data_IF_222718868374
#
_entry.id   IF_222718868374
#
_cell.length_a   1.000
_cell.length_b   1.000
_cell.length_c   1.000
_cell.angle_alpha   90.00
_cell.angle_beta   90.00
_cell.angle_gamma   90.00
#
_symmetry.space_group_name_H-M   'P 1'
#
loop_
_entity.id
_entity.type
_entity.pdbx_description
1 polymer ?
#
# COMPACT_ATOMS: atom_id res chain seq x y z
N UNK A 1 -2.57 6.68 20.73
CA UNK A 1 -3.60 6.10 20.57
C UNK A 1 -3.06 5.09 21.81
N UNK A 2 -4.40 5.04 22.15
CA UNK A 2 -4.38 4.58 23.95
C UNK A 2 -3.59 2.73 23.86
N UNK A 3 -3.10 2.84 24.86
CA UNK A 3 -2.23 1.35 25.28
C UNK A 3 -3.40 0.52 24.86
N UNK A 4 -4.49 0.40 25.41
CA UNK A 4 -5.83 -0.49 25.63
C UNK A 4 -6.08 -0.98 23.90
N UNK A 5 -6.15 -0.21 23.10
CA UNK A 5 -6.89 0.01 21.38
C UNK A 5 -5.59 -1.12 21.34
N UNK A 6 -4.07 -0.77 20.93
CA UNK A 6 -3.35 -1.88 20.73
C UNK A 6 -2.46 -3.59 21.61
N UNK A 7 -3.36 -3.31 22.09
CA UNK A 7 -2.93 -4.36 22.93
C UNK A 7 -4.33 -5.41 22.48
N UNK A 8 -5.34 -4.82 21.81
CA UNK A 8 -6.98 -5.47 21.16
C UNK A 8 -6.26 -6.04 19.95
N UNK A 9 -5.67 -4.93 19.10
CA UNK A 9 -5.18 -4.96 17.49
C UNK A 9 -4.40 -6.17 17.58
N UNK A 10 -3.12 -6.29 18.21
CA UNK A 10 -2.37 -7.45 18.05
C UNK A 10 -2.62 -8.50 18.83
N UNK A 11 -3.61 -8.63 19.73
CA UNK A 11 -4.46 -10.30 19.92
C UNK A 11 -5.42 -10.42 18.96
N UNK A 12 -6.01 -9.68 17.96
CA UNK A 12 -7.24 -9.89 17.01
C UNK A 12 -5.92 -10.01 15.69
N UNK A 13 -5.11 -9.71 15.16
CA UNK A 13 -3.85 -10.09 14.74
C UNK A 13 -3.02 -11.48 14.54
N UNK A 14 -3.26 -11.84 15.91
CA UNK A 14 -2.20 -13.52 16.61
C UNK A 14 -3.76 -14.10 15.89
N UNK A 15 -5.10 -14.01 16.30
CA UNK A 15 -5.62 -14.87 16.51
C UNK A 15 -5.92 -14.80 14.91
N UNK A 16 -6.33 -13.62 13.71
CA UNK A 16 -6.35 -14.25 13.05
C UNK A 16 -5.21 -14.65 11.88
N UNK A 17 -3.83 -14.87 12.27
CA UNK A 17 -2.90 -15.30 11.68
C UNK A 17 -2.63 -17.04 12.24
N UNK A 18 -3.34 -17.17 13.31
CA UNK A 18 -3.64 -18.71 13.95
C UNK A 18 -4.84 -19.60 12.96
N UNK A 19 -5.36 -18.80 12.11
CA UNK A 19 -6.75 -19.56 12.16
C UNK A 19 -6.47 -19.76 10.06
N UNK A 20 -4.62 -19.43 9.90
CA UNK A 20 -4.35 -20.03 8.44
C UNK A 20 -3.62 -21.29 8.70
N UNK A 21 -4.10 -22.50 8.65
CA UNK A 21 -3.23 -23.76 9.06
C UNK A 21 -2.39 -24.01 8.25
N UNK A 22 -1.79 -23.43 7.07
CA UNK A 22 -1.41 -23.48 6.15
C UNK A 22 0.05 -23.79 5.53
N UNK A 23 0.70 -22.94 6.02
CA UNK A 23 2.27 -22.34 6.47
C UNK A 23 3.42 -24.13 6.40
N UNK A 24 3.91 -23.98 5.22
CA UNK A 24 4.17 -25.46 5.41
C UNK A 24 5.89 -24.87 5.91
N UNK A 25 6.63 -26.67 6.45
CA UNK A 25 7.61 -26.81 7.15
C UNK A 25 9.27 -25.92 6.70
N UNK A 26 9.17 -25.39 5.55
CA UNK A 26 10.79 -25.34 4.80
C UNK A 26 10.40 -24.69 3.88
N UNK A 27 11.18 -23.57 3.76
CA UNK A 27 11.30 -22.67 2.68
C UNK A 27 12.67 -21.59 2.48
N UNK A 28 12.81 -21.63 1.48
CA UNK A 28 14.27 -21.01 0.79
C UNK A 28 13.91 -19.90 0.55
N UNK A 29 15.23 -19.26 0.77
CA UNK A 29 15.11 -17.43 0.55
C UNK A 29 15.19 -16.61 -0.49
N UNK A 30 14.09 -16.92 -1.41
CA UNK A 30 14.04 -16.00 -2.67
C UNK A 30 13.65 -14.64 -2.19
N UNK A 31 14.56 -13.98 -1.87
CA UNK A 31 14.74 -12.24 -1.69
C UNK A 31 14.74 -11.60 -3.07
N UNK A 32 14.51 -11.84 -4.59
CA UNK A 32 14.49 -11.24 -5.38
C UNK A 32 13.15 -11.61 -6.81
N UNK A 33 12.56 -11.62 -6.24
CA UNK A 33 11.40 -11.96 -7.25
C UNK A 33 11.68 -10.67 -8.42
N UNK A 34 11.73 -11.05 -9.75
CA UNK A 34 11.95 -9.85 -10.53
C UNK A 34 10.11 -9.55 -10.43
N UNK A 35 10.37 -8.13 -9.90
CA UNK A 35 9.07 -7.48 -10.50
C UNK A 35 8.48 -7.60 -11.66
N UNK A 36 7.02 -8.19 -12.06
CA UNK A 36 6.43 -7.76 -13.04
C UNK A 36 6.37 -6.50 -13.49
N UNK A 37 6.13 -6.20 -14.96
CA UNK A 37 5.74 -4.92 -15.17
C UNK A 37 5.31 -4.36 -13.73
N UNK A 38 5.45 -2.77 -13.62
CA UNK A 38 5.40 -2.16 -12.58
C UNK A 38 3.92 -2.19 -12.47
N UNK A 39 2.96 -1.91 -13.51
CA UNK A 39 1.51 -1.90 -13.33
C UNK A 39 1.13 -3.60 -12.76
N UNK A 40 1.25 -4.32 -12.87
CA UNK A 40 1.09 -6.03 -12.41
C UNK A 40 1.56 -6.16 -11.46
N UNK A 41 2.77 -4.95 -10.50
CA UNK A 41 3.02 -5.57 -9.42
C UNK A 41 2.02 -4.54 -8.50
N UNK A 42 1.19 -3.39 -9.21
CA UNK A 42 0.20 -2.33 -8.35
C UNK A 42 -1.01 -3.55 -8.41
N UNK A 43 -1.03 -3.98 -9.11
CA UNK A 43 -2.38 -4.90 -9.74
C UNK A 43 -2.32 -6.61 -8.49
N UNK A 44 -1.43 -6.65 -9.01
CA UNK A 44 -0.75 -7.53 -7.01
C UNK A 44 -1.37 -6.82 -5.93
N UNK A 45 -0.67 -5.91 -5.96
CA UNK A 45 -0.94 -4.79 -4.19
C UNK A 45 -2.50 -4.60 -4.27
N UNK A 46 -3.47 -4.29 -5.44
CA UNK A 46 -4.73 -3.89 -5.03
C UNK A 46 -5.15 -5.57 -4.93
N UNK A 47 -5.02 -5.96 -5.32
CA UNK A 47 -5.57 -7.55 -5.12
C UNK A 47 -6.00 -8.38 -4.00
N UNK A 48 -4.40 -8.08 -2.90
CA UNK A 48 -4.13 -8.23 -1.97
C UNK A 48 -5.09 -7.12 -0.70
N UNK A 49 -4.92 -6.22 -1.56
CA UNK A 49 -6.22 -5.00 -0.52
C UNK A 49 -7.14 -5.35 -0.68
N UNK A 50 -8.09 -6.01 -1.63
CA UNK A 50 -9.46 -6.47 -1.79
C UNK A 50 -9.82 -7.32 -1.05
N UNK A 51 -8.41 -8.66 -0.80
CA UNK A 51 -8.76 -9.75 -0.11
C UNK A 51 -9.01 -9.78 1.33
N UNK A 52 -7.96 -8.35 1.73
CA UNK A 52 -7.65 -7.70 2.74
C UNK A 52 -9.27 -7.10 3.32
N UNK A 53 -10.16 -6.35 2.66
CA UNK A 53 -11.23 -5.80 2.67
C UNK A 53 -12.19 -7.06 2.80
N UNK A 54 -11.73 -8.11 1.98
CA UNK A 54 -13.27 -8.78 1.92
C UNK A 54 -12.89 -9.84 3.44
N UNK A 55 -11.82 -9.98 3.78
CA UNK A 55 -11.70 -10.96 5.09
C UNK A 55 -12.04 -10.25 6.38
N UNK A 56 -12.31 -8.53 6.51
CA UNK A 56 -12.88 -7.81 7.00
C UNK A 56 -14.27 -8.19 8.03
N UNK A 57 -14.36 -8.56 9.18
CA UNK A 57 -15.41 -9.45 9.86
C UNK A 57 -15.95 -7.87 11.02
N UNK A 58 -14.87 -7.20 11.23
CA UNK A 58 -15.32 -5.50 11.93
C UNK A 58 -14.88 -4.56 11.50
N UNK A 59 -14.98 -3.27 11.91
CA UNK A 59 -14.39 -1.80 11.44
C UNK A 59 -13.15 -1.73 11.86
N UNK A 60 -12.35 -1.68 10.77
CA UNK A 60 -11.19 -1.34 10.66
C UNK A 60 -10.79 -0.26 10.46
N UNK A 61 -10.25 0.86 11.64
CA UNK A 61 -9.59 2.21 11.83
C UNK A 61 -8.94 2.61 10.59
N UNK A 62 -8.19 1.94 9.79
CA UNK A 62 -7.33 2.14 8.59
C UNK A 62 -6.05 1.63 8.51
N UNK A 63 -5.07 1.56 7.48
CA UNK A 63 -4.12 0.83 7.25
C UNK A 63 -2.92 1.98 7.38
N UNK A 64 -1.82 0.81 8.11
CA UNK A 64 -0.23 1.48 8.13
C UNK A 64 0.42 0.51 7.13
N UNK A 65 1.11 0.95 6.10
CA UNK A 65 1.69 0.60 5.21
C UNK A 65 3.34 0.78 6.03
N UNK A 66 4.32 -0.16 5.54
CA UNK A 66 5.61 -0.14 5.51
C UNK A 66 6.06 -1.21 4.38
N UNK A 67 7.06 0.03 4.37
CA UNK A 67 7.78 0.10 3.13
C UNK A 67 9.84 0.14 3.09
N UNK A 68 9.98 -1.11 2.81
CA UNK A 68 11.47 -1.24 3.00
C UNK A 68 12.01 -1.08 1.73
N UNK A 69 13.04 0.40 2.35
CA UNK A 69 13.74 0.40 1.14
C UNK A 69 15.01 -0.08 0.65
N UNK A 70 15.40 -0.95 1.61
CA UNK A 70 16.65 -1.80 1.18
C UNK A 70 16.67 -2.74 0.38
N UNK A 71 14.94 -3.32 0.08
CA UNK A 71 15.15 -4.14 -0.97
C UNK A 71 15.08 -3.67 -2.15
N UNK A 72 14.64 -1.69 -2.20
CA UNK A 72 14.34 -0.89 -3.62
C UNK A 72 15.77 -0.83 -3.95
N UNK A 73 16.14 -1.62 -5.57
CA UNK A 73 17.30 -1.01 -6.42
C UNK A 73 17.11 0.26 -6.59
N UNK A 74 18.36 1.04 -7.41
CA UNK A 74 18.06 2.26 -8.14
C UNK A 74 16.51 1.56 -9.87
N UNK A 75 17.75 0.40 -10.43
CA UNK A 75 16.95 -0.14 -11.24
C UNK A 75 15.32 -0.46 -11.23
N UNK A 76 14.49 -0.55 -9.78
CA UNK A 76 13.47 -0.20 -9.39
C UNK A 76 12.66 1.06 -9.45
N UNK A 77 13.61 2.10 -9.24
CA UNK A 77 13.18 3.77 -8.95
C UNK A 77 12.90 4.23 -10.38
N UNK A 78 13.79 3.49 -11.36
CA UNK A 78 13.89 4.21 -12.70
C UNK A 78 12.64 3.48 -14.03
N UNK A 79 12.01 2.08 -13.06
CA UNK A 79 10.46 1.70 -13.85
C UNK A 79 9.53 2.90 -13.59
N UNK A 80 9.98 3.54 -12.61
CA UNK A 80 8.47 4.13 -12.13
C UNK A 80 8.65 5.25 -12.79
N UNK A 81 7.64 5.36 -13.86
CA UNK A 81 7.50 7.00 -14.64
C UNK A 81 6.55 7.74 -13.94
N UNK A 82 6.67 8.85 -13.89
CA UNK A 82 5.64 10.24 -13.85
C UNK A 82 4.63 9.96 -13.71
N UNK A 83 4.24 9.15 -15.06
CA UNK A 83 2.91 8.78 -14.95
C UNK A 83 2.20 7.78 -14.23
N UNK A 84 2.86 6.67 -13.64
CA UNK A 84 2.97 5.81 -13.30
C UNK A 84 2.84 5.79 -11.33
N UNK A 85 3.31 7.39 -11.57
CA UNK A 85 3.67 7.61 -9.92
C UNK A 85 2.07 8.13 -9.86
N UNK A 86 1.09 9.38 -10.73
CA UNK A 86 0.38 10.28 -10.56
C UNK A 86 -0.68 8.75 -10.61
N UNK A 87 -0.58 7.74 -11.44
CA UNK A 87 -1.77 7.00 -11.96
C UNK A 87 -1.55 6.38 -10.02
N UNK A 88 -0.73 5.91 -9.50
CA UNK A 88 -0.73 5.44 -8.12
C UNK A 88 -1.27 6.65 -6.94
N UNK A 89 -0.68 8.11 -7.22
CA UNK A 89 -1.65 8.44 -6.41
C UNK A 89 -2.87 9.10 -6.17
N UNK A 90 -3.25 9.17 -7.40
CA UNK A 90 -4.90 9.03 -7.85
C UNK A 90 -5.85 8.04 -7.14
N UNK A 91 -4.85 6.72 -7.02
CA UNK A 91 -6.15 5.80 -6.26
C UNK A 91 -5.68 5.79 -4.78
N UNK A 92 -4.57 6.40 -4.30
CA UNK A 92 -4.24 6.76 -2.53
C UNK A 92 -4.85 7.88 -2.17
N UNK A 93 -4.65 8.90 -2.80
CA UNK A 93 -5.43 9.87 -2.34
C UNK A 93 -6.46 10.59 -2.74
N UNK A 94 -7.16 9.46 -3.65
CA UNK A 94 -8.61 9.85 -3.78
C UNK A 94 -9.19 8.69 -2.63
N UNK A 95 -9.44 9.36 -2.05
CA UNK A 95 -10.42 8.49 -0.75
C UNK A 95 -11.96 8.53 -1.16
N UNK A 96 -12.18 8.59 -2.52
CA UNK A 96 -13.14 8.22 -3.59
C UNK A 96 -12.83 7.10 -4.30
N UNK A 97 -11.95 7.08 -4.79
CA UNK A 97 -11.58 6.08 -5.80
C UNK A 97 -11.46 4.19 -5.29
N UNK A 98 -10.73 4.34 -4.00
CA UNK A 98 -10.47 3.12 -3.50
C UNK A 98 -10.99 3.31 -1.98
N UNK A 99 -11.67 2.45 -1.02
CA UNK A 99 -12.21 2.45 0.22
C UNK A 99 -11.16 2.15 1.23
N UNK A 100 -10.09 2.77 1.10
CA UNK A 100 -9.41 2.60 2.20
C UNK A 100 -8.65 3.54 2.95
N UNK A 101 -8.71 3.83 4.36
CA UNK A 101 -8.36 4.48 5.31
C UNK A 101 -7.10 4.66 5.39
N UNK A 102 -6.52 5.18 4.30
CA UNK A 102 -4.50 5.50 5.04
C UNK A 102 -4.29 5.82 5.95
N UNK A 103 -4.19 5.29 7.32
CA UNK A 103 -3.58 5.86 8.53
C UNK A 103 -2.25 6.38 8.95
N UNK A 104 -1.19 5.77 8.11
CA UNK A 104 0.02 6.32 8.22
C UNK A 104 1.16 5.17 6.57
N UNK A 105 2.28 5.80 6.66
CA UNK A 105 3.00 5.59 5.37
C UNK A 105 4.11 5.42 6.22
N UNK A 106 5.14 4.27 6.66
CA UNK A 106 6.30 4.40 7.06
C UNK A 106 7.48 3.87 6.09
N UNK A 107 8.57 4.17 5.70
CA UNK A 107 9.48 4.06 4.47
C UNK A 107 10.64 3.49 5.79
N UNK A 108 11.10 2.16 6.12
CA UNK A 108 12.60 2.25 6.75
C UNK A 108 13.61 1.79 5.52
N UNK A 109 14.76 1.84 6.66
CA UNK A 109 15.77 1.50 5.43
C UNK A 109 16.39 2.14 4.93
N UNK A 110 16.15 3.63 5.10
CA UNK A 110 16.58 4.37 3.83
C UNK A 110 18.02 4.51 3.50
N UNK A 111 18.65 4.51 2.12
CA UNK A 111 19.72 5.30 1.98
C UNK A 111 19.54 6.65 1.33
N UNK A 112 20.63 7.47 1.04
CA UNK A 112 20.87 9.09 0.58
C UNK A 112 20.16 8.56 -1.03
N UNK A 113 20.06 7.75 -1.23
CA UNK A 113 19.75 7.60 -3.00
C UNK A 113 17.92 7.75 -2.67
N UNK A 114 17.68 6.88 -1.60
CA UNK A 114 15.99 6.85 -1.64
C UNK A 114 15.24 8.05 -0.99
N UNK A 115 16.29 8.75 0.12
CA UNK A 115 15.71 9.98 0.43
C UNK A 115 15.86 11.02 -0.66
N UNK A 116 16.37 11.49 -1.38
CA UNK A 116 16.20 12.02 -2.62
C UNK A 116 14.81 12.05 -3.53
N UNK A 117 14.44 10.28 -3.81
CA UNK A 117 13.70 10.21 -4.36
C UNK A 117 12.32 10.60 -3.54
N UNK A 118 12.06 10.04 -2.19
CA UNK A 118 11.22 10.72 -1.70
C UNK A 118 10.75 11.90 -1.50
N UNK A 119 11.61 12.79 -1.28
CA UNK A 119 12.42 14.10 -1.53
C UNK A 119 11.61 14.95 -2.50
N UNK A 120 11.85 14.35 -4.16
CA UNK A 120 11.04 14.55 -5.22
C UNK A 120 9.92 13.78 -5.19
N UNK A 121 9.29 12.90 -4.69
CA UNK A 121 7.63 12.40 -4.72
C UNK A 121 6.74 13.25 -3.89
N UNK A 122 7.14 13.81 -2.56
CA UNK A 122 6.82 14.30 -1.55
C UNK A 122 5.72 15.63 -2.02
N UNK A 123 6.04 16.25 -2.45
CA UNK A 123 5.69 17.50 -3.13
C UNK A 123 4.09 17.08 -4.07
N UNK A 124 4.13 15.73 -4.35
CA UNK A 124 3.15 15.93 -5.49
C UNK A 124 2.21 14.98 -4.76
N UNK A 125 2.12 14.61 -3.29
CA UNK A 125 1.20 14.30 -2.23
C UNK A 125 0.19 15.47 -1.74
N UNK A 126 -0.97 15.40 -1.52
CA UNK A 126 -1.78 16.23 -0.63
C UNK A 126 -1.29 16.69 0.76
N UNK A 127 -1.41 17.34 1.44
CA UNK A 127 -1.20 17.82 2.70
C UNK A 127 -1.33 16.75 3.90
N UNK A 128 -2.75 16.24 3.98
CA UNK A 128 -3.33 14.84 4.47
C UNK A 128 -2.55 14.00 4.12
N UNK A 129 -2.00 13.54 3.16
CA UNK A 129 -1.00 12.38 2.88
C UNK A 129 0.00 12.65 3.20
N UNK A 130 0.81 13.39 2.81
CA UNK A 130 2.14 13.92 3.35
C UNK A 130 2.41 14.38 4.72
N UNK A 131 1.17 14.57 5.82
CA UNK A 131 1.63 14.42 7.02
C UNK A 131 1.43 12.97 7.54
N UNK A 132 1.70 12.31 6.94
CA UNK A 132 0.86 10.61 6.96
C UNK A 132 2.21 9.69 6.72
N UNK A 133 3.33 10.72 6.05
CA UNK A 133 4.49 9.59 5.36
C UNK A 133 5.48 9.99 6.93
N UNK A 134 6.44 8.89 7.31
CA UNK A 134 7.40 9.10 7.53
C UNK A 134 8.41 8.13 7.58
N UNK A 135 9.90 8.58 7.48
CA UNK A 135 11.13 8.42 6.73
C UNK A 135 11.73 7.70 8.13
N UNK A 136 12.53 6.68 7.99
CA UNK A 136 13.15 6.48 9.31
C UNK A 136 14.98 5.45 8.28
N UNK A 137 15.64 5.90 8.94
CA UNK A 137 17.16 5.36 8.57
C UNK A 137 17.02 3.75 9.33
N UNK A 138 16.97 3.50 10.58
CA UNK A 138 16.87 2.46 11.24
C UNK A 138 15.26 1.77 11.53
N UNK A 139 15.18 0.52 11.31
CA UNK A 139 13.79 0.01 11.59
C UNK A 139 12.91 0.44 13.26
N UNK A 140 14.31 0.24 14.33
CA UNK A 140 14.04 0.38 15.64
C UNK A 140 13.05 1.99 15.54
N UNK A 141 13.01 2.91 14.98
CA UNK A 141 12.34 4.17 15.11
C UNK A 141 11.30 3.79 14.79
N UNK A 142 10.84 2.78 13.67
CA UNK A 142 9.36 2.91 13.58
C UNK A 142 8.63 1.88 14.52
N UNK A 143 9.25 1.02 15.58
CA UNK A 143 8.60 0.82 17.04
C UNK A 143 8.04 1.78 17.62
N UNK A 144 8.22 2.95 17.69
CA UNK A 144 7.91 4.02 18.32
C UNK A 144 6.19 4.39 17.80
N UNK A 145 5.97 4.05 16.93
CA UNK A 145 4.59 3.99 15.77
C UNK A 145 4.19 2.58 15.81
N UNK A 146 4.68 1.47 15.51
CA UNK A 146 4.13 0.46 15.47
C UNK A 146 4.38 -0.39 16.73
N UNK A 147 3.87 -1.82 17.22
CA UNK A 147 4.36 -2.39 18.38
C UNK A 147 5.27 -3.10 17.39
N UNK A 148 6.41 -3.64 17.81
CA UNK A 148 7.47 -4.57 17.41
C UNK A 148 6.98 -6.06 17.45
N UNK A 149 6.28 -6.47 18.31
CA UNK A 149 5.45 -8.03 17.67
C UNK A 149 4.77 -8.67 17.04
N UNK A 150 3.85 -7.39 16.63
CA UNK A 150 3.39 -7.64 15.16
C UNK A 150 4.48 -7.66 14.23
N UNK A 151 5.60 -7.32 13.92
CA UNK A 151 6.42 -7.14 12.79
C UNK A 151 6.70 -9.00 12.53
N UNK A 152 7.12 -8.93 11.22
CA UNK A 152 8.04 -9.96 10.86
C UNK A 152 9.29 -10.28 11.70
N UNK A 153 9.53 -11.51 11.89
CA UNK A 153 10.86 -12.09 12.46
C UNK A 153 12.13 -11.22 11.77
N UNK A 154 12.41 -11.01 10.47
CA UNK A 154 13.50 -10.20 9.97
C UNK A 154 13.08 -9.03 10.05
N UNK A 155 12.17 -8.22 10.88
CA UNK A 155 12.34 -6.60 11.36
C UNK A 155 12.03 -6.89 12.50
N UNK A 156 12.37 -7.96 13.79
CA UNK A 156 12.49 -8.30 14.39
C UNK A 156 11.34 -8.21 15.77
N UNK A 157 10.02 -8.74 14.97
CA UNK A 157 8.96 -9.18 16.01
C UNK A 157 8.80 -10.44 15.98
N UNK A 158 7.64 -11.06 15.93
CA UNK A 158 6.83 -12.46 16.53
C UNK A 158 6.15 -12.87 15.45
N UNK A 159 5.43 -12.72 14.61
CA UNK A 159 4.42 -13.41 13.96
C UNK A 159 4.65 -14.51 12.59
N UNK A 160 6.11 -14.39 12.75
CA UNK A 160 6.54 -15.50 11.43
C UNK A 160 7.71 -14.44 10.81
N UNK A 161 8.08 -15.32 9.51
CA UNK A 161 9.45 -14.69 8.49
C UNK A 161 8.13 -13.76 7.41
N UNK A 162 8.76 -12.57 6.91
CA UNK A 162 8.72 -12.12 5.56
C UNK A 162 7.80 -13.45 4.26
N UNK A 163 9.09 -14.27 4.24
CA UNK A 163 9.29 -15.43 3.30
C UNK A 163 7.93 -15.76 3.47
N UNK A 164 7.19 -16.36 4.98
CA UNK A 164 5.97 -16.68 5.44
C UNK A 164 4.75 -16.25 5.34
N UNK A 165 4.23 -15.06 5.29
CA UNK A 165 3.92 -14.35 5.15
C UNK A 165 3.04 -13.57 3.82
N UNK A 166 4.53 -13.66 3.02
CA UNK A 166 4.50 -13.51 1.34
C UNK A 166 3.54 -14.81 1.14
N UNK A 167 4.28 -15.83 0.86
CA UNK A 167 3.79 -17.06 0.31
C UNK A 167 2.46 -17.54 0.91
N UNK A 168 2.01 -17.16 2.32
CA UNK A 168 0.54 -17.31 2.98
C UNK A 168 -0.80 -15.92 2.07
N UNK A 169 0.02 -15.34 1.35
CA UNK A 169 -0.84 -14.26 0.82
C UNK A 169 -1.40 -14.60 -0.66
N UNK A 170 0.07 -14.91 -1.05
CA UNK A 170 0.09 -15.48 -2.60
C UNK A 170 -0.74 -16.62 -2.47
N UNK A 171 -1.29 -17.72 -1.54
CA UNK A 171 -2.04 -18.84 -1.85
C UNK A 171 -3.43 -18.12 -1.65
N UNK A 172 -3.37 -17.62 -0.68
CA UNK A 172 -4.67 -17.10 -0.52
C UNK A 172 -5.61 -16.42 -1.59
N UNK A 173 -4.76 -15.50 -2.55
CA UNK A 173 -4.97 -15.03 -3.71
C UNK A 173 -4.86 -16.18 -4.81
N UNK A 174 -4.83 -16.76 -4.84
CA UNK A 174 -4.50 -17.87 -5.46
C UNK A 174 -6.08 -18.86 -5.65
N UNK A 175 -6.43 -19.10 -4.20
CA UNK A 175 -7.45 -19.86 -3.95
C UNK A 175 -8.68 -18.97 -4.34
N UNK A 176 -8.42 -17.52 -4.06
CA UNK A 176 -9.65 -16.61 -4.51
C UNK A 176 -10.20 -16.19 -5.72
N UNK A 177 -9.01 -17.02 -6.92
CA UNK A 177 -9.47 -16.86 -7.84
C UNK A 177 -10.77 -16.82 -8.27
N UNK A 178 -11.46 -17.46 -8.36
CA UNK A 178 -12.81 -17.87 -8.43
C UNK A 178 -14.03 -16.52 -7.61
N UNK A 179 -13.36 -15.79 -6.93
CA UNK A 179 -14.51 -14.69 -6.40
C UNK A 179 -13.78 -13.49 -7.29
N UNK A 180 -12.61 -13.31 -7.80
CA UNK A 180 -12.10 -12.61 -8.45
C UNK A 180 -12.20 -12.48 -9.43
N UNK A 181 -12.92 -13.52 -10.29
CA UNK A 181 -13.66 -13.27 -11.59
C UNK A 181 -15.13 -13.43 -11.99
N UNK A 182 -15.33 -12.84 -10.63
CA UNK A 182 -17.14 -12.92 -10.28
C UNK A 182 -17.03 -11.04 -9.94
N UNK A 183 -15.81 -10.33 -9.72
CA UNK A 183 -15.58 -9.23 -9.13
C UNK A 183 -15.73 -8.55 -11.01
N UNK A 184 -15.64 -8.69 -11.53
CA UNK A 184 -15.03 -8.55 -13.10
C UNK A 184 -16.40 -8.34 -13.83
N UNK A 185 -17.76 -8.82 -13.00
CA UNK A 185 -19.03 -8.33 -13.30
C UNK A 185 -19.68 -7.08 -12.27
N UNK A 186 -19.06 -6.84 -11.53
CA UNK A 186 -19.16 -4.86 -10.68
C UNK A 186 -18.42 -4.28 -11.98
N UNK A 187 -18.90 -3.56 -12.44
CA UNK A 187 -18.14 -2.05 -13.01
C UNK A 187 -19.04 -1.10 -12.99
N UNK A 188 -18.34 0.27 -12.50
CA UNK A 188 -19.00 1.34 -12.79
C UNK A 188 -19.35 1.91 -14.03
N UNK A 189 -21.13 2.33 -14.23
CA UNK A 189 -21.39 2.58 -15.60
C UNK A 189 -20.94 3.88 -15.77
N UNK A 190 -20.20 4.70 -16.29
CA UNK A 190 -19.24 5.96 -16.43
C UNK A 190 -20.32 6.56 -16.92
N UNK A 191 -21.92 6.10 -18.16
CA UNK A 191 -22.51 7.27 -18.23
C UNK A 191 -23.72 7.88 -17.52
N UNK A 192 -23.50 7.14 -16.30
CA UNK A 192 -23.88 7.55 -15.21
C UNK A 192 -23.31 8.64 -13.94
N UNK A 193 -22.06 9.12 -14.23
CA UNK A 193 -21.19 9.95 -13.03
C UNK A 193 -21.72 11.06 -13.55
N UNK A 194 -22.02 11.52 -12.27
CA UNK A 194 -22.61 13.36 -12.13
C UNK A 194 -21.44 13.33 -11.84
N UNK A 195 -20.95 14.76 -13.29
CA UNK A 195 -19.95 15.65 -12.79
C UNK A 195 -18.85 15.59 -13.88
N UNK A 196 -17.72 16.17 -14.51
CA UNK A 196 -16.87 15.77 -15.19
C UNK A 196 -15.71 14.36 -14.55
N UNK A 197 -15.23 13.86 -14.74
CA UNK A 197 -14.79 12.74 -15.20
C UNK A 197 -13.17 13.03 -14.37
N UNK A 198 -12.73 12.43 -13.20
CA UNK A 198 -11.76 12.50 -12.37
C UNK A 198 -10.69 11.96 -13.33
N UNK A 199 -9.74 12.35 -13.89
CA UNK A 199 -8.99 11.91 -14.22
C UNK A 199 -7.17 11.95 -13.64
N UNK A 200 -6.06 11.21 -14.11
CA UNK A 200 -4.66 11.80 -14.18
C UNK A 200 -4.45 12.65 -14.21
N UNK A 201 -4.93 13.25 -15.31
CA UNK A 201 -4.30 14.80 -15.57
C UNK A 201 -4.84 15.84 -14.74
N UNK A 202 -5.83 15.55 -14.27
CA UNK A 202 -6.30 16.80 -12.67
C UNK A 202 -5.60 17.01 -11.81
N UNK A 203 -4.58 15.80 -11.75
CA UNK A 203 -4.01 15.56 -10.66
C UNK A 203 -2.79 16.64 -10.28
N UNK A 204 -2.12 17.41 -11.03
CA UNK A 204 -1.26 18.48 -11.30
C UNK A 204 -1.71 19.72 -12.35
N UNK A 205 -2.58 19.84 -11.91
CA UNK A 205 -3.62 21.38 -12.97
C UNK A 205 -3.18 21.22 -14.02
N UNK A 206 -2.83 20.61 -14.52
CA UNK A 206 -2.98 20.79 -16.57
C UNK A 206 -3.76 20.83 -17.06
N UNK A 207 -5.15 20.95 -16.59
CA UNK A 207 -6.68 20.90 -16.61
C UNK A 207 -7.17 21.87 -16.05
N UNK A 208 -6.22 23.16 -15.65
CA UNK A 208 -6.38 24.49 -15.10
C UNK A 208 -6.65 25.81 -16.00
N UNK A 209 -7.63 26.17 -16.35
CA UNK A 209 -7.99 27.67 -17.11
C UNK A 209 -6.85 28.31 -17.89
N UNK A 210 -6.89 27.77 -18.84
CA UNK A 210 -5.59 28.62 -19.85
C UNK A 210 -6.82 28.76 -20.79
N UNK A 211 -7.72 29.17 -21.21
CA UNK A 211 -8.99 29.58 -22.56
C UNK A 211 -9.92 30.38 -21.59
N UNK A 212 -10.14 30.80 -20.81
CA UNK A 212 -10.29 31.96 -20.34
C UNK A 212 -9.70 33.16 -20.03
N UNK A 213 -9.41 33.82 -21.47
CA UNK A 213 -9.09 35.11 -21.82
C UNK A 213 -10.22 35.74 -21.22
N UNK A 214 -10.33 36.81 -20.28
CA UNK A 214 -11.30 37.78 -19.71
C UNK A 214 -10.36 38.71 -20.34
N UNK A 215 -10.91 39.73 -21.52
CA UNK A 215 -10.71 40.63 -22.02
C UNK A 215 -10.87 41.94 -21.13
N UNK A 216 -11.11 42.60 -20.67
CA UNK A 216 -11.82 44.15 -20.11
C UNK A 216 -10.75 44.68 -21.43
#
# INVERSE_FOLDING_TARGET
>A
MDSCSVEKDVTYIKEWLKKEPHLPNEFGVERHVQPPNVANAFKVALMFADLRLKGESEEVDGDVYILDADVATVNHFARFTPMLIKKFLLCIQASEAYPIKLKQVHVINISPIVEKIINFVMPFLKEKIRQRVFVHTDVNDLYKHVPQEIMPTDYGGKVGSMNDIYHAWIKKTEESKGWFSEQDKYRSDESRRPGRPKNHDELFGLTGSFRQLDID
#
